data_IF_895230276618
#
_entry.id   IF_895230276618
#
_cell.length_a   1.000
_cell.length_b   1.000
_cell.length_c   1.000
_cell.angle_alpha   90.00
_cell.angle_beta   90.00
_cell.angle_gamma   90.00
#
_symmetry.space_group_name_H-M   'P 1'
#
loop_
_entity.id
_entity.type
_entity.pdbx_description
1 polymer ?
#
# COMPACT_ATOMS: atom_id res chain seq x y z
N UNK A 1 9.22 3.84 -22.12
CA UNK A 1 7.72 3.56 -23.05
C UNK A 1 6.59 3.03 -21.97
N UNK A 2 7.16 2.74 -20.71
CA UNK A 2 5.82 2.95 -19.43
C UNK A 2 5.23 4.03 -18.90
N UNK A 3 5.55 5.35 -19.72
CA UNK A 3 4.36 6.50 -19.14
C UNK A 3 3.34 6.66 -20.05
N UNK A 4 3.09 5.52 -20.19
CA UNK A 4 1.77 6.05 -21.17
C UNK A 4 0.10 5.10 -21.24
N UNK A 5 0.53 3.86 -19.90
CA UNK A 5 -0.34 2.97 -19.75
C UNK A 5 -1.62 3.89 -18.76
N UNK A 6 -2.83 3.51 -18.72
CA UNK A 6 -3.56 4.07 -18.10
C UNK A 6 -3.71 2.98 -16.58
N UNK A 7 -4.16 3.68 -15.68
CA UNK A 7 -3.79 2.12 -14.46
C UNK A 7 -4.69 0.89 -14.80
N UNK A 8 -5.45 1.46 -15.10
CA UNK A 8 -6.60 -0.24 -15.74
C UNK A 8 -5.48 -0.78 -16.96
N UNK A 9 -4.84 -0.33 -17.54
CA UNK A 9 -3.89 -1.25 -18.74
C UNK A 9 -2.29 -2.03 -17.59
N UNK A 10 -2.04 -0.99 -16.90
CA UNK A 10 -1.34 -1.89 -15.77
C UNK A 10 -1.58 -2.23 -14.98
N UNK A 11 -3.00 -2.29 -14.20
CA UNK A 11 -3.38 -3.03 -13.38
C UNK A 11 -3.81 -4.97 -14.51
N UNK A 12 -4.34 -4.25 -15.71
CA UNK A 12 -3.82 -5.74 -16.61
C UNK A 12 -2.95 -6.32 -16.65
N UNK A 13 -2.15 -5.61 -17.10
CA UNK A 13 -0.58 -6.19 -17.81
C UNK A 13 0.26 -6.75 -16.10
N UNK A 14 0.00 -6.04 -14.68
CA UNK A 14 -0.18 -6.81 -13.52
C UNK A 14 -0.33 -8.45 -13.36
N UNK A 15 -1.54 -8.14 -13.81
CA UNK A 15 -2.85 -9.33 -13.91
C UNK A 15 -2.41 -10.41 -14.86
N UNK A 16 -2.39 -10.47 -15.59
CA UNK A 16 -0.88 -10.72 -17.02
C UNK A 16 0.00 -11.81 -16.38
N UNK A 17 1.10 -10.80 -16.13
CA UNK A 17 2.02 -11.39 -15.61
C UNK A 17 2.10 -12.31 -14.51
N UNK A 18 1.27 -11.60 -13.83
CA UNK A 18 0.79 -12.42 -12.53
C UNK A 18 0.38 -14.10 -12.36
N UNK A 19 -0.20 -14.36 -14.03
CA UNK A 19 -0.88 -15.25 -14.27
C UNK A 19 0.37 -15.95 -15.10
N UNK A 20 1.25 -15.73 -15.98
CA UNK A 20 2.20 -16.57 -16.73
C UNK A 20 3.31 -16.87 -15.54
N UNK A 21 3.23 -16.34 -14.15
CA UNK A 21 4.69 -16.11 -13.39
C UNK A 21 4.44 -17.17 -12.78
N UNK A 22 2.83 -17.85 -12.84
CA UNK A 22 1.95 -18.75 -11.63
C UNK A 22 2.54 -20.35 -12.19
N UNK A 23 2.84 -20.69 -13.08
CA UNK A 23 4.12 -21.50 -13.70
C UNK A 23 5.62 -21.66 -12.77
N UNK A 24 6.06 -20.67 -11.80
CA UNK A 24 7.12 -20.55 -11.43
C UNK A 24 6.61 -20.75 -9.57
N UNK A 25 7.44 -21.87 -8.93
CA UNK A 25 7.26 -21.93 -7.01
C UNK A 25 7.21 -20.83 -6.59
N UNK A 26 9.13 -19.75 -7.10
CA UNK A 26 9.22 -18.68 -6.43
C UNK A 26 9.99 -17.89 -6.93
N UNK A 27 9.50 -16.41 -6.37
CA UNK A 27 10.46 -15.11 -7.07
C UNK A 27 11.64 -15.07 -6.48
N UNK A 28 12.89 -14.21 -6.92
CA UNK A 28 13.54 -13.65 -5.82
C UNK A 28 14.11 -12.39 -5.93
N UNK A 29 13.38 -11.74 -5.33
CA UNK A 29 13.08 -10.63 -4.65
C UNK A 29 14.21 -10.04 -3.62
N UNK A 30 15.04 -9.28 -3.83
CA UNK A 30 16.12 -8.78 -3.59
C UNK A 30 17.20 -10.09 -2.50
N UNK A 31 17.25 -11.03 -3.23
CA UNK A 31 18.28 -12.26 -2.87
C UNK A 31 17.15 -13.03 -1.71
N UNK A 32 15.70 -12.77 -1.43
CA UNK A 32 15.14 -13.43 -0.73
C UNK A 32 14.32 -14.11 -1.89
N UNK A 33 14.19 -15.27 -1.58
CA UNK A 33 12.80 -16.37 -1.98
C UNK A 33 11.33 -15.97 -1.76
N UNK A 34 10.08 -15.64 -2.00
CA UNK A 34 9.16 -14.95 -1.90
C UNK A 34 8.55 -16.01 -2.73
N UNK A 35 7.37 -16.67 -2.21
CA UNK A 35 6.38 -17.80 -2.99
C UNK A 35 5.59 -16.67 -4.03
N UNK A 36 5.36 -17.54 -5.22
CA UNK A 36 4.41 -16.28 -5.90
C UNK A 36 3.29 -16.54 -5.60
N UNK A 37 2.46 -16.96 -4.69
CA UNK A 37 1.29 -16.15 -3.86
C UNK A 37 1.86 -15.02 -2.50
N UNK A 38 2.52 -15.13 -2.52
CA UNK A 38 2.71 -13.65 -1.54
C UNK A 38 3.45 -12.89 -2.46
N UNK A 39 4.07 -12.83 -3.35
CA UNK A 39 4.33 -11.97 -4.50
C UNK A 39 3.11 -11.24 -5.12
N UNK A 40 1.90 -11.91 -5.52
CA UNK A 40 0.98 -11.76 -6.22
C UNK A 40 0.02 -10.84 -5.10
N UNK A 41 -0.14 -11.55 -4.09
CA UNK A 41 -0.93 -10.50 -3.03
C UNK A 41 -0.20 -9.14 -2.64
N UNK A 42 1.00 -9.31 -2.71
CA UNK A 42 1.59 -7.74 -2.50
C UNK A 42 0.85 -6.76 -3.69
N UNK A 43 1.17 -7.83 -4.49
CA UNK A 43 0.96 -6.69 -6.22
C UNK A 43 -0.26 -6.38 -6.19
N UNK A 44 -1.22 -7.22 -5.84
CA UNK A 44 -2.55 -7.13 -5.89
C UNK A 44 -3.34 -6.12 -5.25
N UNK A 45 -2.67 -6.30 -3.77
CA UNK A 45 -3.17 -5.05 -2.91
C UNK A 45 -2.74 -3.39 -3.23
N UNK A 46 -1.59 -3.14 -3.94
CA UNK A 46 -1.35 -1.97 -4.62
C UNK A 46 -1.81 -1.65 -6.06
N UNK A 47 -1.99 -2.64 -7.12
CA UNK A 47 -2.87 -2.61 -7.89
C UNK A 47 -4.97 -2.17 -7.86
N UNK A 48 -5.18 -3.01 -6.80
CA UNK A 48 -6.61 -2.71 -6.14
C UNK A 48 -6.43 -1.36 -5.67
N UNK A 49 -5.39 -0.46 -4.79
CA UNK A 49 -5.73 0.83 -4.11
C UNK A 49 -5.47 1.71 -5.59
N UNK A 50 -4.67 1.16 -6.00
CA UNK A 50 -4.15 2.75 -7.14
C UNK A 50 -5.40 2.68 -8.13
N UNK A 51 -6.18 1.29 -8.21
CA UNK A 51 -7.78 1.54 -8.94
C UNK A 51 -8.66 2.28 -8.34
N UNK A 52 -8.77 1.99 -7.16
CA UNK A 52 -9.59 2.98 -5.89
C UNK A 52 -9.22 4.27 -6.65
N UNK A 53 -7.85 4.80 -6.49
CA UNK A 53 -7.31 6.29 -6.06
C UNK A 53 -7.60 6.29 -7.47
N UNK A 54 -7.55 5.77 -8.44
CA UNK A 54 -7.92 6.50 -10.11
C UNK A 54 -9.13 6.80 -10.27
N UNK A 55 -10.04 5.93 -9.87
CA UNK A 55 -11.36 5.93 -9.93
C UNK A 55 -12.20 7.37 -8.88
N UNK A 56 -11.81 7.50 -7.86
CA UNK A 56 -11.84 8.42 -6.70
C UNK A 56 -11.04 9.87 -7.18
N UNK A 57 -10.35 9.74 -8.16
CA UNK A 57 -9.26 10.92 -8.48
C UNK A 57 -10.19 11.37 -9.85
N UNK A 58 -10.88 10.54 -10.25
CA UNK A 58 -11.94 11.06 -11.34
C UNK A 58 -13.17 11.82 -11.24
N UNK A 59 -13.50 11.43 -9.72
CA UNK A 59 -14.77 11.76 -9.31
C UNK A 59 -14.65 12.81 -8.79
N UNK A 60 -13.62 13.44 -8.31
CA UNK A 60 -13.28 14.25 -7.42
C UNK A 60 -12.33 15.56 -7.76
N UNK A 61 -12.13 14.75 -9.71
CA UNK A 61 -11.18 15.74 -10.71
C UNK A 61 -11.17 17.51 -10.44
N UNK A 62 -12.15 18.20 -9.68
CA UNK A 62 -12.25 19.41 -9.57
C UNK A 62 -10.89 19.85 -7.87
N UNK A 63 -10.78 19.24 -7.12
CA UNK A 63 -10.29 19.22 -5.55
C UNK A 63 -8.49 18.47 -5.66
N UNK A 64 -8.12 17.20 -6.96
CA UNK A 64 -7.44 16.25 -6.75
C UNK A 64 -6.66 16.01 -7.88
N UNK A 65 -5.59 16.24 -7.59
CA UNK A 65 -4.35 16.21 -8.56
C UNK A 65 -4.07 14.49 -8.72
N UNK A 66 -4.43 14.15 -9.90
CA UNK A 66 -4.62 12.58 -10.26
C UNK A 66 -3.25 11.83 -9.78
N UNK A 67 -2.42 12.79 -10.51
CA UNK A 67 -1.05 11.90 -10.73
C UNK A 67 -0.11 12.46 -9.05
N UNK A 68 -0.64 12.93 -8.43
CA UNK A 68 -0.17 13.34 -6.94
C UNK A 68 -0.66 12.32 -6.07
N UNK A 69 -1.79 11.76 -6.04
CA UNK A 69 -2.58 10.87 -5.29
C UNK A 69 -1.92 9.27 -5.99
N UNK A 70 -2.50 8.87 -7.20
CA UNK A 70 -1.83 7.78 -7.51
C UNK A 70 0.02 7.56 -7.66
N UNK A 71 0.83 8.76 -7.72
CA UNK A 71 2.42 8.68 -6.96
C UNK A 71 2.12 8.22 -5.23
N UNK A 72 1.61 8.86 -4.63
CA UNK A 72 1.57 8.58 -3.28
C UNK A 72 1.07 7.46 -3.29
N UNK A 73 -0.21 7.14 -3.68
CA UNK A 73 -0.62 5.66 -3.53
C UNK A 73 0.28 4.33 -4.02
N UNK A 74 0.99 4.61 -4.89
CA UNK A 74 2.23 3.78 -4.95
C UNK A 74 3.15 3.38 -4.35
N UNK A 75 3.87 4.61 -3.51
CA UNK A 75 5.16 4.80 -2.74
C UNK A 75 4.54 5.14 -1.39
N UNK A 76 3.71 5.26 -0.85
CA UNK A 76 3.47 4.93 0.58
C UNK A 76 3.51 4.13 1.58
N UNK A 77 3.68 2.87 1.01
CA UNK A 77 4.48 1.68 2.09
C UNK A 77 6.10 1.24 1.22
N UNK A 78 6.75 1.71 0.25
CA UNK A 78 7.63 1.12 0.18
C UNK A 78 8.58 0.45 0.76
N UNK A 79 8.97 1.99 1.47
CA UNK A 79 10.04 1.67 2.97
C UNK A 79 9.96 0.67 3.38
N UNK A 80 8.90 -0.25 3.45
CA UNK A 80 8.52 -1.47 4.12
C UNK A 80 9.65 -2.53 3.87
N UNK A 81 9.67 -2.81 2.80
CA UNK A 81 11.10 -3.06 2.27
C UNK A 81 12.16 -3.17 3.20
N UNK A 82 12.60 -1.91 3.60
CA UNK A 82 13.85 -1.57 4.37
C UNK A 82 13.50 -1.51 5.75
N UNK A 83 12.39 -1.37 6.15
CA UNK A 83 11.92 -1.53 7.83
C UNK A 83 12.47 -2.84 8.25
N UNK A 84 12.05 -4.06 7.44
CA UNK A 84 11.73 -5.41 7.46
C UNK A 84 12.43 -5.94 7.31
N UNK A 85 13.22 -7.36 7.89
CA UNK A 85 14.17 -8.29 7.62
C UNK A 85 13.67 -9.62 7.38
N UNK A 86 13.74 -10.11 6.33
CA UNK A 86 13.16 -11.40 5.77
C UNK A 86 13.68 -12.74 5.39
N UNK A 87 13.31 -13.71 6.10
CA UNK A 87 13.49 -15.14 5.79
C UNK A 87 14.00 -14.94 4.38
N UNK A 88 14.68 -16.06 3.85
CA UNK A 88 15.20 -16.99 2.62
C UNK A 88 13.76 -17.45 1.84
N UNK A 89 12.46 -17.57 2.61
CA UNK A 89 11.05 -17.61 2.19
C UNK A 89 10.17 -16.19 2.15
N UNK A 90 11.05 -15.19 1.94
CA UNK A 90 10.37 -14.04 2.11
C UNK A 90 9.30 -13.82 3.34
N UNK A 91 9.30 -14.33 4.03
CA UNK A 91 8.54 -14.14 5.39
C UNK A 91 9.16 -12.92 6.48
N UNK A 92 8.80 -12.18 6.70
CA UNK A 92 9.26 -10.97 7.30
C UNK A 92 9.30 -11.53 9.11
N UNK A 93 10.45 -11.58 9.23
CA UNK A 93 11.09 -12.39 10.42
C UNK A 93 11.14 -11.11 11.68
N UNK A 94 11.64 -9.78 11.77
CA UNK A 94 11.61 -8.85 12.58
C UNK A 94 12.03 -7.82 11.75
N UNK A 95 12.29 -6.39 12.78
CA UNK A 95 12.88 -5.68 12.38
C UNK A 95 13.99 -4.84 12.06
N UNK A 96 14.55 -4.32 10.86
CA UNK A 96 15.93 -3.95 10.60
C UNK A 96 15.90 -2.89 11.54
N UNK A 97 17.30 -2.53 12.03
CA UNK A 97 17.76 -1.80 12.72
C UNK A 97 17.62 -0.21 12.59
N UNK A 98 17.48 0.19 11.23
CA UNK A 98 16.77 1.52 10.71
C UNK A 98 15.19 1.23 10.92
N UNK A 99 14.51 0.55 10.47
CA UNK A 99 13.06 0.13 11.00
C UNK A 99 12.78 0.13 12.02
N UNK A 100 13.34 -0.48 13.02
CA UNK A 100 13.01 -0.16 14.35
C UNK A 100 13.35 1.32 15.04
N UNK A 101 14.54 1.96 14.42
CA UNK A 101 14.52 3.15 14.97
C UNK A 101 13.96 4.18 13.79
N UNK A 102 13.52 3.94 12.63
CA UNK A 102 13.01 5.59 12.21
C UNK A 102 11.53 4.87 11.96
N UNK A 103 10.95 3.62 11.30
CA UNK A 103 9.81 3.17 10.62
C UNK A 103 10.07 3.79 8.94
N UNK A 104 8.84 2.97 8.36
CA UNK A 104 9.34 3.18 6.90
C UNK A 104 8.01 4.02 7.07
N UNK A 105 7.30 5.27 7.43
CA UNK A 105 7.39 6.31 7.11
C UNK A 105 8.62 7.63 7.36
N UNK A 106 9.07 7.70 8.20
CA UNK A 106 10.42 8.50 8.23
C UNK A 106 11.68 8.24 7.18
N UNK A 107 11.40 6.76 6.72
CA UNK A 107 12.60 6.50 5.81
C UNK A 107 12.02 6.66 4.37
N UNK A 108 10.79 6.43 4.11
CA UNK A 108 9.98 6.70 3.23
C UNK A 108 9.98 8.33 2.55
N UNK A 109 10.06 8.82 3.59
CA UNK A 109 9.97 10.49 3.38
C UNK A 109 11.61 11.04 3.39
N UNK A 110 12.56 10.68 3.15
CA UNK A 110 13.94 10.77 3.40
C UNK A 110 14.35 10.29 2.00
N UNK A 111 14.37 9.08 1.45
CA UNK A 111 14.18 8.34 0.21
C UNK A 111 13.47 9.10 -0.49
N UNK A 112 12.15 9.66 -1.08
CA UNK A 112 11.61 10.62 -2.03
C UNK A 112 12.69 11.89 -2.03
N UNK A 113 12.78 12.83 -0.70
CA UNK A 113 13.32 13.83 -0.63
C UNK A 113 14.98 13.49 -1.41
N UNK A 114 15.93 12.54 -1.19
CA UNK A 114 16.75 12.47 -1.57
C UNK A 114 17.17 12.24 -3.08
N UNK A 115 15.75 10.79 -3.84
CA UNK A 115 15.54 11.17 -5.13
C UNK A 115 15.03 11.92 -5.71
N UNK A 116 14.52 12.62 -5.22
CA UNK A 116 13.84 13.85 -6.11
C UNK A 116 14.67 14.71 -6.07
N UNK A 117 15.70 15.01 -5.15
CA UNK A 117 16.94 15.99 -5.67
C UNK A 117 17.58 15.84 -6.51
N UNK A 118 18.03 14.19 -6.87
CA UNK A 118 18.73 13.55 -8.23
C UNK A 118 18.19 13.62 -9.31
N UNK A 119 16.55 14.05 -9.35
CA UNK A 119 15.75 14.22 -10.55
C UNK A 119 15.73 15.19 -10.85
N UNK A 120 16.19 16.63 -9.95
CA UNK A 120 15.58 17.92 -9.67
C UNK A 120 13.94 18.36 -10.30
N UNK A 121 13.32 17.08 -9.62
CA UNK A 121 12.04 17.52 -9.19
C UNK A 121 11.74 18.72 -8.10
N UNK A 122 10.90 19.39 -8.10
CA UNK A 122 10.11 20.78 -7.70
C UNK A 122 9.66 20.40 -6.71
N UNK A 123 10.69 20.86 -5.33
CA UNK A 123 10.23 21.41 -4.22
C UNK A 123 9.44 21.20 -3.41
N UNK A 124 7.93 21.89 -3.87
CA UNK A 124 6.60 21.45 -3.53
C UNK A 124 6.10 20.20 -3.96
N UNK A 125 6.50 19.71 -4.98
CA UNK A 125 6.26 17.91 -5.71
C UNK A 125 6.70 17.30 -4.81
N UNK A 126 7.92 17.32 -4.23
CA UNK A 126 8.36 16.63 -3.33
C UNK A 126 8.33 16.56 -1.80
N UNK A 127 8.33 17.75 -1.43
CA UNK A 127 7.08 18.21 -0.09
C UNK A 127 5.96 17.49 0.34
N UNK A 128 5.15 18.09 -1.15
CA UNK A 128 3.94 17.05 -0.90
C UNK A 128 3.77 15.60 -0.99
N UNK A 129 4.43 15.28 -1.29
CA UNK A 129 5.01 13.68 -1.46
C UNK A 129 5.31 13.02 -0.25
N UNK A 130 6.51 13.48 0.36
CA UNK A 130 6.81 13.36 1.88
C UNK A 130 5.62 13.43 2.97
N UNK A 131 4.91 14.43 2.58
CA UNK A 131 3.75 14.43 3.41
C UNK A 131 2.78 13.42 3.08
N UNK A 132 2.21 13.14 2.24
CA UNK A 132 1.84 11.56 1.83
C UNK A 132 1.92 10.79 2.54
N UNK A 133 3.42 10.44 2.54
CA UNK A 133 3.99 9.21 3.11
C UNK A 133 3.93 9.74 4.80
N UNK A 134 4.02 10.69 5.08
CA UNK A 134 4.20 10.66 6.68
C UNK A 134 3.10 10.54 6.84
N UNK A 135 1.84 11.15 6.19
CA UNK A 135 0.23 11.30 7.27
C UNK A 135 -0.23 9.97 6.81
N UNK A 136 0.08 8.61 5.52
CA UNK A 136 -1.29 8.37 5.31
C UNK A 136 -1.58 6.71 6.26
N UNK A 137 -1.10 6.97 7.28
CA UNK A 137 -2.11 6.11 8.68
C UNK A 137 -2.89 6.85 9.20
N UNK A 138 -3.10 8.29 8.92
CA UNK A 138 -4.35 9.73 9.22
C UNK A 138 -3.85 9.72 10.41
N UNK A 139 -4.27 9.17 11.63
CA UNK A 139 -4.43 9.43 12.76
C UNK A 139 -2.99 9.36 13.69
N UNK A 140 -2.43 9.81 14.17
CA UNK A 140 -0.82 9.58 15.41
C UNK A 140 -1.09 8.29 15.74
N UNK A 141 -2.83 8.48 16.84
CA UNK A 141 -3.02 6.98 17.21
C UNK A 141 -2.77 5.68 16.65
N UNK A 142 -2.95 5.65 15.09
CA UNK A 142 -2.49 4.67 14.18
C UNK A 142 -1.27 4.56 13.81
N UNK A 143 -0.02 5.75 14.39
CA UNK A 143 1.57 5.65 13.63
C UNK A 143 1.37 6.89 12.60
N UNK A 144 0.51 7.53 12.37
CA UNK A 144 1.01 8.69 11.78
C UNK A 144 1.85 9.78 12.24
N UNK A 145 2.98 10.15 11.61
CA UNK A 145 3.83 11.11 12.33
C UNK A 145 3.13 12.61 12.23
N UNK A 146 2.24 12.88 11.42
CA UNK A 146 1.17 14.00 11.03
C UNK A 146 0.15 13.67 10.34
N UNK A 147 -0.65 14.71 10.74
CA UNK A 147 -2.34 14.34 9.93
C UNK A 147 -2.10 14.91 8.45
N UNK A 148 -2.95 14.46 7.85
CA UNK A 148 -3.08 14.72 6.15
C UNK A 148 -3.68 16.08 6.11
N UNK A 149 -3.01 16.65 5.14
CA UNK A 149 -3.40 18.31 5.66
C UNK A 149 -4.16 18.97 4.07
N UNK A 150 -4.15 18.08 3.28
CA UNK A 150 -4.21 18.56 1.53
C UNK A 150 -5.17 17.06 1.21
N UNK A 151 -6.02 17.29 0.22
CA UNK A 151 -7.07 16.34 0.16
C UNK A 151 -6.63 15.14 -0.29
N UNK A 152 -5.16 15.15 -1.35
CA UNK A 152 -4.65 13.67 -2.06
C UNK A 152 -4.29 13.15 -0.67
N UNK A 153 -3.67 13.48 0.18
CA UNK A 153 -2.91 13.45 1.67
C UNK A 153 -4.10 12.65 2.83
N UNK A 154 -5.51 13.24 2.68
CA UNK A 154 -6.40 12.36 3.19
C UNK A 154 -7.00 11.54 2.62
N UNK A 155 -7.44 11.55 1.38
CA UNK A 155 -7.64 10.70 0.36
C UNK A 155 -7.11 9.27 -0.05
N UNK A 156 -5.57 9.34 0.15
CA UNK A 156 -4.98 8.28 0.51
C UNK A 156 -5.17 7.65 1.56
N UNK A 157 -4.78 8.05 3.12
CA UNK A 157 -5.02 7.39 4.27
C UNK A 157 -6.53 6.72 4.37
N UNK A 158 -7.40 7.64 3.61
CA UNK A 158 -8.57 6.43 3.87
C UNK A 158 -8.80 5.21 2.68
N UNK A 159 -8.37 5.53 1.16
CA UNK A 159 -7.53 4.53 0.49
C UNK A 159 -7.09 3.32 1.38
N UNK A 160 -6.03 3.48 1.74
CA UNK A 160 -5.08 2.73 2.88
C UNK A 160 -6.20 1.74 3.95
N UNK A 161 -6.78 2.83 4.22
CA UNK A 161 -7.76 2.07 6.10
C UNK A 161 -9.02 1.42 4.82
N UNK A 162 -9.78 1.46 3.88
CA UNK A 162 -10.66 0.69 3.13
C UNK A 162 -9.65 -0.62 3.11
N UNK A 163 -8.92 -0.29 1.94
CA UNK A 163 -8.35 -2.19 1.97
C UNK A 163 -7.90 -3.23 2.79
N UNK A 164 -7.16 -2.23 3.76
CA UNK A 164 -6.45 -3.21 5.38
C UNK A 164 -8.03 -3.41 5.96
N UNK A 165 -8.91 -2.81 6.24
CA UNK A 165 -10.00 -3.06 6.70
C UNK A 165 -10.97 -4.37 5.84
N UNK A 166 -10.91 -4.27 4.64
CA UNK A 166 -11.40 -5.02 3.13
C UNK A 166 -10.61 -6.13 3.86
N UNK A 167 -9.26 -6.33 4.02
CA UNK A 167 -8.43 -7.35 3.94
C UNK A 167 -8.32 -8.21 5.17
N UNK A 168 -9.25 -8.04 6.44
CA UNK A 168 -9.83 -8.48 7.49
C UNK A 168 -10.82 -9.04 7.71
N UNK A 169 -11.50 -8.67 6.54
CA UNK A 169 -12.79 -8.92 6.03
C UNK A 169 -12.85 -10.33 5.31
N UNK A 170 -11.93 -9.87 4.02
CA UNK A 170 -11.72 -11.70 3.45
C UNK A 170 -10.95 -12.81 3.83
N UNK A 171 -9.84 -12.59 4.92
CA UNK A 171 -8.97 -13.33 5.81
C UNK A 171 -10.40 -14.10 6.75
N UNK A 172 -11.24 -13.02 7.16
CA UNK A 172 -11.76 -13.53 8.58
C UNK A 172 -13.35 -14.39 8.18
N UNK A 173 -13.66 -14.03 6.99
CA UNK A 173 -14.92 -14.43 6.81
C UNK A 173 -15.51 -15.94 6.71
N UNK A 174 -13.99 -16.30 5.76
CA UNK A 174 -14.29 -17.88 5.12
C UNK A 174 -14.15 -19.33 6.30
N UNK A 175 -13.80 -18.69 7.75
CA UNK A 175 -13.76 -18.95 9.04
C UNK A 175 -15.30 -18.97 9.42
N UNK A 176 -16.07 -18.33 8.99
CA UNK A 176 -17.25 -17.72 10.42
C UNK A 176 -18.54 -18.76 9.28
N UNK A 177 -19.33 -19.71 9.63
CA UNK A 177 -20.66 -19.69 9.24
C UNK A 177 -21.18 -19.03 8.44
N UNK A 178 -21.87 -18.97 7.46
CA UNK A 178 -23.17 -18.29 6.66
C UNK A 178 -24.58 -18.02 8.05
N UNK A 179 -25.08 -17.00 8.32
CA UNK A 179 -25.89 -16.90 8.97
C UNK A 179 -25.94 -16.27 10.80
N UNK A 180 -24.01 -16.18 10.97
CA UNK A 180 -23.85 -16.07 12.26
C UNK A 180 -22.42 -14.74 12.10
N UNK A 181 -22.00 -14.69 13.66
CA UNK A 181 -21.31 -13.91 13.58
C UNK A 181 -20.01 -14.56 14.38
N UNK A 182 -18.67 -13.92 13.61
CA UNK A 182 -17.59 -14.02 14.37
C UNK A 182 -17.55 -13.99 15.64
N UNK A 183 -16.39 -14.28 16.36
CA UNK A 183 -15.39 -13.61 17.51
C UNK A 183 -15.52 -12.26 17.59
N UNK A 184 -14.87 -11.61 18.17
CA UNK A 184 -14.38 -9.90 18.88
C UNK A 184 -13.26 -10.28 17.76
N UNK A 185 -12.98 -9.46 16.24
CA UNK A 185 -12.08 -8.85 16.15
C UNK A 185 -10.77 -7.81 16.37
N UNK A 186 -10.11 -7.83 16.70
CA UNK A 186 -9.18 -6.54 17.61
C UNK A 186 -9.04 -5.76 16.76
N UNK A 187 -8.64 -5.77 15.63
CA UNK A 187 -8.25 -4.77 14.72
C UNK A 187 -9.43 -3.93 13.75
N UNK A 188 -10.94 -4.81 14.47
CA UNK A 188 -11.99 -4.27 14.13
C UNK A 188 -12.33 -3.24 15.15
N UNK A 189 -12.17 -4.02 16.83
CA UNK A 189 -13.08 -3.64 17.37
C UNK A 189 -14.28 -4.11 17.72
N UNK A 190 -14.89 -5.17 16.70
CA UNK A 190 -15.91 -5.59 16.62
C UNK A 190 -16.21 -7.06 16.13
N UNK A 191 -17.45 -7.66 16.17
CA UNK A 191 -17.85 -9.09 15.62
C UNK A 191 -18.12 -8.53 14.49
N UNK A 192 -18.07 -9.52 13.70
CA UNK A 192 -18.27 -9.46 11.58
C UNK A 192 -19.30 -10.51 11.76
N UNK A 193 -21.08 -10.00 10.92
CA UNK A 193 -21.69 -10.84 9.99
C UNK A 193 -21.64 -11.68 9.28
N UNK A 194 -21.66 -13.12 8.79
CA UNK A 194 -21.47 -13.33 7.50
C UNK A 194 -22.79 -13.77 6.96
N UNK A 195 -23.51 -12.42 6.11
CA UNK A 195 -24.47 -12.57 5.47
C UNK A 195 -25.02 -14.01 4.55
N UNK A 196 -26.18 -14.51 4.61
CA UNK A 196 -26.70 -15.44 3.52
C UNK A 196 -26.08 -15.45 2.20
#
# INVERSE_FOLDING_TARGET
>A
MLMRLSVQEAAQYITYVAKDMAAYDYVSVNGARITMEQYLNLWTTVANMLCLADFLAGQYSQIIDRSLLLTGTLLHDFAKEKEFTFSQLGVVTDYSRKGQLLGHLVMGAQEIAQVAAELGTPEEKSLLLQHMILSHHGEPEFGAAVKPMFAEADLLSQIDMLDSRMEIYAETLPGVPAGTFSSRIFALDKRIYHHE
#
